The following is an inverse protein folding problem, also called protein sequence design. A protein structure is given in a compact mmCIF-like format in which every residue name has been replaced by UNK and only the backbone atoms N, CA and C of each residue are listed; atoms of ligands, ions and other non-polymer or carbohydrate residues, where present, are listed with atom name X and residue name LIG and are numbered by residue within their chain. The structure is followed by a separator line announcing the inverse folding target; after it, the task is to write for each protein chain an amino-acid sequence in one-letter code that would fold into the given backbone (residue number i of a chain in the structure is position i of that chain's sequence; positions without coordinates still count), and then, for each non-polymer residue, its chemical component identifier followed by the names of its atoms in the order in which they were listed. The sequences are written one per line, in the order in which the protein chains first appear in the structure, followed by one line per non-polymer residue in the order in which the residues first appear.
data_IF_695561490194
#
_entry.id   IF_695561490194
#
_cell.length_a   1.000
_cell.length_b   1.000
_cell.length_c   1.000
_cell.angle_alpha   90.00
_cell.angle_beta   90.00
_cell.angle_gamma   90.00
#
_symmetry.space_group_name_H-M   'P 1'
#
loop_
_entity.id
_entity.type
_entity.pdbx_description
1 polymer ?
#
# COMPACT_ATOMS: atom_id res chain seq x y z
N UNK A 1 -15.38 6.05 -42.23
CA UNK A 1 -14.81 7.26 -40.78
C UNK A 1 -13.52 6.70 -40.60
N UNK A 2 -12.36 7.16 -40.72
CA UNK A 2 -10.89 6.64 -40.17
C UNK A 2 -10.82 6.67 -38.48
N UNK A 3 -10.27 6.21 -37.80
CA UNK A 3 -9.72 5.79 -36.61
C UNK A 3 -9.19 7.01 -36.56
N UNK A 4 -9.37 7.56 -35.33
CA UNK A 4 -8.26 8.64 -34.82
C UNK A 4 -7.28 7.98 -34.60
N UNK A 5 -6.25 8.85 -34.77
CA UNK A 5 -4.63 8.15 -34.60
C UNK A 5 -4.27 8.24 -33.06
N UNK A 6 -4.19 7.47 -31.95
CA UNK A 6 -3.86 7.64 -30.39
C UNK A 6 -2.22 7.63 -30.16
N UNK A 7 -2.32 9.07 -29.20
CA UNK A 7 -0.71 8.44 -28.71
C UNK A 7 -0.12 7.51 -27.87
N UNK A 8 -0.82 6.52 -27.59
CA UNK A 8 -0.80 5.26 -27.01
C UNK A 8 -0.61 4.22 -27.79
N UNK A 9 0.68 3.57 -27.42
CA UNK A 9 1.27 2.67 -28.24
C UNK A 9 1.45 1.56 -27.11
N UNK A 10 0.03 0.96 -27.22
CA UNK A 10 -0.13 -0.46 -26.33
C UNK A 10 -0.17 -1.20 -27.14
N UNK A 11 0.09 -2.52 -26.62
CA UNK A 11 0.39 -4.29 -27.54
C UNK A 11 -0.66 -4.90 -26.81
N UNK A 12 -1.92 -4.69 -27.46
CA UNK A 12 -3.33 -5.52 -27.28
C UNK A 12 -2.79 -6.97 -27.05
N UNK A 13 -2.22 -7.42 -27.54
CA UNK A 13 -1.69 -8.96 -27.64
C UNK A 13 -1.36 -9.24 -26.56
N UNK A 14 -0.26 -8.03 -26.27
CA UNK A 14 0.90 -8.74 -24.87
C UNK A 14 0.18 -9.28 -23.92
N UNK A 15 0.81 -10.29 -23.44
CA UNK A 15 0.54 -11.08 -22.15
C UNK A 15 1.51 -11.27 -20.76
N UNK A 16 0.92 -10.79 -19.98
CA UNK A 16 2.11 -11.31 -18.77
C UNK A 16 1.64 -12.27 -17.56
N UNK A 17 2.63 -13.60 -17.49
CA UNK A 17 2.45 -14.15 -16.60
C UNK A 17 3.14 -14.07 -15.03
N UNK A 18 2.36 -13.61 -14.02
CA UNK A 18 2.79 -13.42 -12.67
C UNK A 18 2.08 -14.72 -11.67
N UNK A 19 3.21 -14.58 -10.54
CA UNK A 19 2.70 -15.17 -9.21
C UNK A 19 1.96 -13.63 -8.74
N UNK A 20 1.67 -14.03 -7.65
CA UNK A 20 0.89 -13.55 -6.87
C UNK A 20 1.47 -12.42 -5.93
N UNK A 21 2.76 -13.34 -5.36
CA UNK A 21 3.85 -13.02 -5.16
C UNK A 21 4.89 -11.64 -5.88
N UNK A 22 5.35 -12.42 -6.54
CA UNK A 22 5.36 -10.97 -8.29
C UNK A 22 4.87 -9.78 -7.85
N UNK A 23 3.51 -10.16 -8.19
CA UNK A 23 2.30 -9.02 -8.41
C UNK A 23 2.15 -8.23 -7.61
N UNK A 24 2.07 -8.80 -6.20
CA UNK A 24 2.42 -7.64 -4.95
C UNK A 24 3.62 -6.83 -4.65
N UNK A 25 4.50 -7.51 -5.16
CA UNK A 25 5.76 -6.83 -5.31
C UNK A 25 6.27 -6.00 -6.02
N UNK A 26 5.35 -5.63 -7.49
CA UNK A 26 5.24 -4.77 -8.66
C UNK A 26 4.46 -3.77 -7.90
N UNK A 27 2.99 -3.81 -7.38
CA UNK A 27 2.15 -3.48 -6.53
C UNK A 27 2.99 -2.09 -5.58
N UNK A 28 4.09 -2.73 -4.81
CA UNK A 28 4.58 -2.13 -4.12
C UNK A 28 5.15 -1.09 -4.31
N UNK A 29 6.47 -1.52 -5.63
CA UNK A 29 7.26 -0.81 -5.96
C UNK A 29 6.48 0.42 -6.80
N UNK A 30 5.56 0.48 -7.27
CA UNK A 30 4.58 1.13 -8.04
C UNK A 30 3.76 2.38 -6.64
N UNK A 31 3.66 1.38 -5.71
CA UNK A 31 3.05 2.83 -4.71
C UNK A 31 3.94 3.52 -4.30
N UNK A 32 5.18 3.17 -4.14
CA UNK A 32 6.26 3.98 -3.75
C UNK A 32 6.92 4.81 -4.84
N UNK A 33 6.83 4.87 -5.72
CA UNK A 33 7.09 5.58 -7.11
C UNK A 33 5.42 6.82 -7.34
N UNK A 34 4.43 6.49 -6.74
CA UNK A 34 3.38 7.12 -6.16
C UNK A 34 3.58 8.25 -5.38
N UNK A 35 3.94 7.42 -3.91
CA UNK A 35 4.50 8.37 -2.75
C UNK A 35 5.63 9.36 -3.46
N UNK A 36 6.64 9.11 -4.06
CA UNK A 36 7.52 9.84 -4.20
C UNK A 36 6.84 11.12 -5.55
N UNK A 37 5.92 11.01 -6.03
CA UNK A 37 4.98 11.64 -7.10
C UNK A 37 4.23 12.82 -6.05
N UNK A 38 3.83 12.43 -4.85
CA UNK A 38 2.86 12.57 -4.18
C UNK A 38 1.30 12.41 -4.23
N UNK A 39 1.22 11.42 -5.16
CA UNK A 39 -0.35 11.22 -5.42
C UNK A 39 -0.39 9.89 -4.36
N UNK A 40 -0.98 10.47 -3.06
CA UNK A 40 -0.82 9.51 -1.81
C UNK A 40 -1.72 8.66 -1.75
N UNK A 41 -3.37 8.74 -2.30
CA UNK A 41 -4.34 8.00 -2.59
C UNK A 41 -4.21 6.93 -3.89
N UNK A 42 -3.27 6.68 -5.02
CA UNK A 42 -2.56 5.72 -5.78
C UNK A 42 -1.91 5.39 -4.67
N UNK A 43 -0.98 5.66 -4.29
CA UNK A 43 0.55 5.03 -2.86
C UNK A 43 -0.58 3.81 -2.17
N UNK A 44 -1.70 4.55 -1.32
CA UNK A 44 -2.24 3.65 -0.32
C UNK A 44 -3.13 2.89 -1.29
N UNK A 45 -3.34 3.21 -2.73
CA UNK A 45 -4.44 1.96 -3.61
C UNK A 45 -4.18 0.64 -3.48
N UNK A 46 -2.17 1.09 -3.84
CA UNK A 46 -1.80 -0.19 -4.65
C UNK A 46 -1.00 -1.04 -3.04
N UNK A 47 -0.50 -0.34 -2.64
CA UNK A 47 0.11 -0.87 -1.11
C UNK A 47 -1.01 -1.93 -0.64
N UNK A 48 -2.56 -1.20 -0.12
CA UNK A 48 -3.51 -2.04 0.13
C UNK A 48 -3.85 -3.29 -0.87
N UNK A 49 -3.62 -2.79 -1.58
CA UNK A 49 -4.07 -4.21 -2.85
C UNK A 49 -2.95 -5.19 -2.61
N UNK A 50 -1.88 -4.55 -2.36
CA UNK A 50 -0.51 -5.92 -2.47
C UNK A 50 -0.49 -6.45 -0.98
N UNK A 51 -0.89 -5.43 -0.04
CA UNK A 51 -1.05 -6.28 1.45
C UNK A 51 -2.41 -7.19 1.70
N UNK A 52 -3.34 -6.93 0.82
CA UNK A 52 -4.55 -7.79 0.70
C UNK A 52 -4.11 -9.37 -0.32
N UNK A 53 -3.20 -9.31 -1.06
CA UNK A 53 -2.55 -10.45 -1.56
C UNK A 53 -1.79 -11.42 -1.36
N UNK A 54 -1.19 -11.00 -0.34
CA UNK A 54 -0.47 -11.96 0.57
C UNK A 54 -1.26 -12.69 1.80
N UNK A 55 -0.71 -13.80 1.48
CA UNK A 55 -1.48 -14.59 3.09
C UNK A 55 -0.91 -14.08 4.23
N UNK A 56 -1.88 -14.11 5.13
CA UNK A 56 -1.62 -13.55 6.61
C UNK A 56 -1.05 -14.33 7.67
N UNK A 57 0.49 -15.62 7.55
CA UNK A 57 1.07 -16.28 7.94
C UNK A 57 1.87 -15.60 7.76
N UNK A 58 2.80 -15.70 9.23
CA UNK A 58 4.51 -15.35 9.57
C UNK A 58 4.14 -13.57 10.39
N UNK A 59 5.05 -13.18 11.03
CA UNK A 59 5.69 -11.97 11.06
C UNK A 59 5.60 -10.81 10.49
N UNK A 60 3.93 -10.13 10.19
CA UNK A 60 4.07 -8.86 9.69
C UNK A 60 3.50 -8.12 10.19
N UNK A 61 4.27 -6.43 9.79
CA UNK A 61 3.84 -5.09 10.58
C UNK A 61 1.96 -5.43 11.15
N UNK A 62 1.54 -5.94 10.15
CA UNK A 62 -0.45 -5.33 10.28
C UNK A 62 -1.04 -6.46 11.81
N UNK A 63 0.15 -7.53 11.50
CA UNK A 63 -0.45 -8.89 12.61
C UNK A 63 0.09 -8.43 13.89
N UNK A 64 1.46 -7.69 13.90
CA UNK A 64 1.81 -6.70 15.56
C UNK A 64 1.08 -5.93 15.38
N UNK A 65 0.44 -5.03 14.73
CA UNK A 65 -0.34 -3.55 15.03
C UNK A 65 -1.48 -3.92 15.76
N UNK A 66 -2.36 -5.15 15.21
CA UNK A 66 -3.91 -5.35 15.67
C UNK A 66 -3.44 -5.74 16.91
N UNK A 67 -2.18 -6.52 17.30
CA UNK A 67 -2.29 -6.85 18.90
C UNK A 67 -1.34 -5.91 19.71
N UNK A 68 -0.76 -4.95 19.80
CA UNK A 68 0.16 -3.97 20.11
C UNK A 68 -0.76 -3.60 21.91
N UNK A 69 -0.30 -3.51 22.77
CA UNK A 69 -0.60 -3.29 23.90
C UNK A 69 -1.61 -1.81 23.91
N UNK A 70 -0.47 -1.17 23.71
CA UNK A 70 -0.82 0.69 24.30
C UNK A 70 -1.65 0.74 23.52
N UNK A 71 -2.25 0.58 22.28
CA UNK A 71 -3.52 0.17 21.53
C UNK A 71 -4.32 -0.26 22.26
N UNK A 72 -4.56 -1.44 22.58
CA UNK A 72 -5.27 -1.96 23.43
C UNK A 72 -5.86 -1.81 24.54
N UNK A 73 -4.83 -1.14 25.41
CA UNK A 73 -5.17 0.14 26.43
C UNK A 73 -6.49 1.05 26.27
N UNK A 74 -6.34 1.45 25.35
CA UNK A 74 -7.28 2.45 24.57
C UNK A 74 -8.28 2.15 23.28
N UNK A 75 -8.34 1.11 22.66
CA UNK A 75 -9.65 0.48 21.66
C UNK A 75 -9.71 -0.82 22.15
N UNK A 76 -11.08 -1.58 21.95
CA UNK A 76 -10.85 -2.76 21.54
C UNK A 76 -10.41 -2.87 19.96
N UNK A 77 -9.91 -4.40 19.84
CA UNK A 77 -9.61 -4.64 19.02
C UNK A 77 -10.25 -4.74 17.67
N UNK A 78 -11.43 -4.74 17.55
CA UNK A 78 -12.11 -4.49 16.46
C UNK A 78 -12.38 -2.79 15.90
N UNK A 79 -12.25 -1.91 17.13
CA UNK A 79 -12.37 -0.55 16.84
C UNK A 79 -11.09 -0.40 15.92
N UNK A 80 -10.04 -0.77 16.88
CA UNK A 80 -8.40 -0.68 15.97
C UNK A 80 -8.08 -0.82 15.12
N UNK A 81 -8.71 -2.40 14.54
CA UNK A 81 -8.93 -2.63 13.13
C UNK A 81 -9.48 -1.91 12.28
N UNK A 82 -10.36 -1.46 12.87
CA UNK A 82 -11.21 -0.62 11.55
C UNK A 82 -10.24 1.04 11.56
N UNK A 83 -9.66 1.46 12.66
CA UNK A 83 -8.82 2.57 12.75
C UNK A 83 -7.68 2.35 11.56
N UNK A 84 -6.82 1.32 11.97
CA UNK A 84 -5.78 1.08 10.54
C UNK A 84 -6.59 1.05 9.74
N UNK A 85 -7.06 0.83 9.68
CA UNK A 85 -8.02 0.47 7.78
C UNK A 85 -8.46 1.83 6.97
N UNK A 86 -8.83 2.38 8.07
CA UNK A 86 -9.96 3.41 7.51
C UNK A 86 -9.58 4.50 6.25
N UNK A 87 -8.19 4.64 6.09
CA UNK A 87 -8.48 5.05 4.55
C UNK A 87 -8.16 4.40 3.17
N UNK A 88 -8.00 2.93 3.51
CA UNK A 88 -8.16 1.70 2.27
C UNK A 88 -9.15 1.54 2.56
N UNK A 89 -10.51 1.45 3.84
CA UNK A 89 -11.00 0.92 3.91
C UNK A 89 -12.26 2.08 2.87
N UNK A 90 -11.95 3.45 2.96
CA UNK A 90 -12.55 4.59 2.54
C UNK A 90 -12.41 4.48 0.54
N UNK A 91 -10.83 4.37 -0.07
CA UNK A 91 -10.95 4.18 -0.87
C UNK A 91 -11.65 3.51 -1.39
N UNK A 92 -11.72 2.28 -0.63
CA UNK A 92 -12.19 0.27 -1.35
C UNK A 92 -13.62 0.71 -1.81
N UNK A 93 -14.21 1.11 -0.22
CA UNK A 93 -15.62 0.87 -0.11
C UNK A 93 -16.60 2.43 0.07
N UNK A 94 -15.82 3.49 0.03
CA UNK A 94 -16.87 4.97 -0.20
C UNK A 94 -17.04 5.48 1.75
N UNK A 95 -17.54 6.69 1.94
CA UNK A 95 -17.97 6.36 2.54
C UNK A 95 -18.38 8.37 2.56
N UNK A 96 -17.82 8.56 3.96
CA UNK A 96 -17.73 10.87 4.21
C UNK A 96 -17.40 10.85 2.11
N UNK A 97 -17.68 12.05 1.94
CA UNK A 97 -17.93 12.15 0.72
C UNK A 97 -16.23 13.33 -0.03
N UNK A 98 -15.42 13.19 0.92
CA UNK A 98 -14.34 13.54 1.36
C UNK A 98 -13.33 12.64 2.13
N UNK A 99 -11.78 12.46 2.03
CA UNK A 99 -10.73 12.14 3.28
C UNK A 99 -9.48 13.18 2.45
N UNK A 100 -9.13 13.05 3.63
CA UNK A 100 -7.35 13.76 3.81
C UNK A 100 -6.61 12.60 3.56
N UNK A 101 -5.71 11.94 2.64
CA UNK A 101 -4.88 11.53 2.65
C UNK A 101 -3.53 12.49 3.11
N UNK A 102 -2.68 12.03 3.58
CA UNK A 102 -1.08 12.46 4.01
C UNK A 102 0.20 11.46 3.55
N UNK A 103 0.90 11.55 3.26
CA UNK A 103 2.15 11.31 3.50
C UNK A 103 2.66 10.18 4.02
N UNK A 104 2.31 10.44 5.92
CA UNK A 104 2.43 9.42 6.73
C UNK A 104 1.93 7.98 6.64
N UNK A 105 0.00 8.29 5.99
CA UNK A 105 -0.63 6.67 6.10
C UNK A 105 -0.56 6.60 4.87
N UNK A 106 -0.17 6.97 4.33
CA UNK A 106 -0.02 6.53 2.26
C UNK A 106 1.60 5.66 2.76
N UNK A 107 2.85 6.13 3.40
CA UNK A 107 4.31 5.41 3.56
C UNK A 107 3.48 3.88 5.00
N UNK A 108 2.80 4.23 5.45
CA UNK A 108 2.54 3.62 6.65
C UNK A 108 2.10 2.43 6.03
N UNK A 109 0.61 2.35 4.88
CA UNK A 109 0.41 1.38 4.21
C UNK A 109 1.64 0.70 3.26
N UNK A 110 2.24 1.40 2.64
CA UNK A 110 3.80 0.88 1.98
C UNK A 110 4.72 -0.32 2.95
N UNK A 111 4.86 0.40 4.18
CA UNK A 111 5.56 -0.53 5.13
C UNK A 111 4.90 -1.79 5.75
N UNK A 112 3.47 -1.46 5.71
CA UNK A 112 2.28 -2.83 5.97
C UNK A 112 2.48 -3.55 5.18
N UNK A 113 2.42 -3.54 3.74
CA UNK A 113 2.58 -4.35 2.35
C UNK A 113 3.67 -4.81 2.28
N UNK A 114 4.81 -4.21 2.20
CA UNK A 114 6.57 -4.72 2.33
C UNK A 114 6.85 -5.63 3.06
N UNK A 115 6.70 -5.40 4.60
CA UNK A 115 6.58 -6.45 5.52
C UNK A 115 5.72 -7.87 5.49
N UNK A 116 5.02 -7.93 4.73
CA UNK A 116 4.64 -9.07 4.11
C UNK A 116 5.46 -10.16 2.57
N UNK A 117 6.20 -8.93 2.11
CA UNK A 117 7.19 -9.65 0.99
C UNK A 117 8.54 -10.79 1.46
N UNK A 118 9.06 -11.72 1.41
CA UNK A 118 10.24 -12.35 1.73
C UNK A 118 11.15 -12.02 1.00
N UNK A 119 11.33 -11.24 -0.29
CA UNK A 119 12.16 -11.17 -1.52
C UNK A 119 12.09 -9.10 -1.16
N UNK A 120 12.69 -8.05 -0.84
CA UNK A 120 12.97 -6.85 -0.97
C UNK A 120 13.44 -6.29 -2.52
N UNK A 121 12.95 -5.55 -3.11
CA UNK A 121 13.32 -4.80 -4.24
C UNK A 121 14.36 -4.02 -3.49
N UNK A 122 15.30 -2.98 -4.63
CA UNK A 122 16.28 -2.44 -4.48
C UNK A 122 15.69 -1.12 -3.90
N UNK A 123 14.03 -0.51 -4.72
CA UNK A 123 13.04 0.32 -4.25
C UNK A 123 12.48 0.24 -2.93
N UNK A 124 11.95 -0.69 -2.25
CA UNK A 124 11.93 -1.36 -1.21
C UNK A 124 12.32 -1.39 0.11
N UNK A 125 14.14 -1.78 0.01
CA UNK A 125 15.26 -0.94 0.85
C UNK A 125 15.38 0.18 0.74
N UNK A 126 15.34 1.04 -0.54
CA UNK A 126 15.53 2.85 -0.47
C UNK A 126 14.28 3.43 0.13
N UNK A 127 13.34 2.58 0.41
CA UNK A 127 12.02 3.33 0.74
C UNK A 127 12.26 2.73 2.69
N UNK A 128 12.78 1.85 3.06
CA UNK A 128 12.69 1.49 4.18
C UNK A 128 13.84 2.30 5.39
N UNK A 129 14.65 2.71 4.19
CA UNK A 129 16.03 4.02 4.65
C UNK A 129 15.22 5.12 5.21
N UNK A 130 14.39 5.55 4.20
CA UNK A 130 13.83 6.92 4.22
C UNK A 130 12.85 6.99 4.96
N UNK A 131 12.19 5.88 4.97
CA UNK A 131 11.22 5.52 6.14
C UNK A 131 11.65 6.02 7.55
N UNK A 132 12.79 5.07 7.90
CA UNK A 132 13.12 5.31 9.36
C UNK A 132 14.04 7.05 9.55
N UNK A 133 14.83 7.12 8.39
CA UNK A 133 15.37 8.41 8.53
C UNK A 133 13.96 9.72 8.86
N UNK A 134 12.99 9.68 8.43
CA UNK A 134 12.12 10.47 8.31
C UNK A 134 10.35 10.19 9.46
N UNK A 135 10.87 8.93 10.03
CA UNK A 135 9.64 8.63 10.94
C UNK A 135 9.53 9.67 11.89
N UNK A 136 9.94 10.42 12.75
CA UNK A 136 9.39 11.38 14.32
C UNK A 136 9.05 12.21 13.05
N UNK A 137 9.12 12.67 11.63
CA UNK A 137 8.28 13.57 10.93
C UNK A 137 7.33 13.47 10.00
N UNK A 138 7.17 12.32 10.49
CA UNK A 138 6.02 11.44 9.19
C UNK A 138 4.84 11.18 10.32
#
# INVERSE_FOLDING_TARGET
MTRPESPFLIDIGASLSLTLHEAASRQVDAAIDALQAGDYDVALTLAGAAEGMIERTGHHMFGWLKQHPRALERFDKKEWILILNTERDWLKHGGQPTMKICCAEAAFMIARAASKLDHWTSKMVAFKIWLLANIDYI
#
